data_IF_659164376539
#
_entry.id   IF_659164376539
#
_cell.length_a   1.000
_cell.length_b   1.000
_cell.length_c   1.000
_cell.angle_alpha   90.00
_cell.angle_beta   90.00
_cell.angle_gamma   90.00
#
_symmetry.space_group_name_H-M   'P 1'
#
loop_
_entity.id
_entity.type
_entity.pdbx_description
1 polymer ?
#
# COMPACT_ATOMS: atom_id res chain seq x y z
N UNK A 1 3.83 7.46 -12.95
CA UNK A 1 3.66 8.08 -11.33
C UNK A 1 2.83 9.09 -10.92
N UNK A 2 2.77 8.52 -9.98
CA UNK A 2 0.95 9.57 -9.29
C UNK A 2 -0.12 8.71 -10.57
N UNK A 3 -0.50 7.88 -9.42
CA UNK A 3 -1.64 6.70 -10.15
C UNK A 3 -1.65 5.36 -9.96
N UNK A 4 -0.32 4.80 -9.41
CA UNK A 4 -0.45 3.10 -9.70
C UNK A 4 0.66 2.72 -8.24
N UNK A 5 1.07 2.01 -8.26
CA UNK A 5 2.08 1.28 -7.14
C UNK A 5 3.18 1.32 -7.95
N UNK A 6 4.45 1.85 -7.15
CA UNK A 6 5.55 1.46 -7.66
C UNK A 6 6.05 -0.39 -7.49
N UNK A 7 6.98 -0.60 -6.33
CA UNK A 7 7.00 -1.78 -5.65
C UNK A 7 5.66 -2.08 -4.96
N UNK A 8 4.66 -2.52 -5.33
CA UNK A 8 3.09 -3.49 -4.67
C UNK A 8 3.66 -3.46 -2.95
N UNK A 9 2.56 -3.43 -2.47
CA UNK A 9 2.83 -4.01 -1.21
C UNK A 9 2.66 -5.57 -1.50
N UNK A 10 3.25 -6.56 -0.12
CA UNK A 10 2.97 -8.05 -0.16
C UNK A 10 1.39 -8.60 -0.43
N UNK A 11 0.88 -9.33 -1.20
CA UNK A 11 -0.11 -10.27 -1.11
C UNK A 11 -0.38 -11.47 -0.41
N UNK A 12 0.98 -12.07 -0.38
CA UNK A 12 1.40 -13.39 0.16
C UNK A 12 0.59 -13.51 2.00
N UNK A 13 0.01 -12.06 2.32
CA UNK A 13 -0.07 -12.30 3.61
C UNK A 13 -1.76 -11.72 3.69
N UNK A 14 -2.08 -12.30 3.28
CA UNK A 14 -3.90 -12.74 3.02
C UNK A 14 -4.30 -11.20 2.22
N UNK A 15 -3.76 -10.54 1.57
CA UNK A 15 -3.81 -9.37 1.59
C UNK A 15 -4.37 -8.07 2.30
N UNK A 16 -2.96 -8.02 3.29
CA UNK A 16 -3.03 -7.25 4.27
C UNK A 16 -1.26 -6.90 4.47
N UNK A 17 -0.80 -5.85 5.06
CA UNK A 17 0.37 -5.39 5.49
C UNK A 17 0.70 -5.28 6.80
N UNK A 18 1.78 -5.17 7.23
CA UNK A 18 2.64 -4.73 8.63
C UNK A 18 3.26 -3.47 8.47
N UNK A 19 2.98 -2.66 9.40
CA UNK A 19 4.23 -1.62 9.90
C UNK A 19 4.52 -1.10 11.44
N UNK A 20 5.61 -1.48 11.41
CA UNK A 20 6.28 -1.32 12.61
C UNK A 20 7.09 0.25 13.19
N UNK A 21 6.92 0.89 14.27
CA UNK A 21 7.36 1.97 14.55
C UNK A 21 8.53 1.94 15.06
N UNK A 22 9.58 3.71 15.18
CA UNK A 22 10.64 3.25 16.04
C UNK A 22 10.46 3.45 18.09
N UNK A 23 9.07 3.60 17.78
CA UNK A 23 8.64 3.52 19.52
C UNK A 23 8.17 2.25 19.87
N UNK A 24 7.57 1.26 18.99
CA UNK A 24 7.69 0.05 19.30
C UNK A 24 5.69 -0.28 18.96
N UNK A 25 5.18 0.66 18.59
CA UNK A 25 3.74 0.53 17.52
C UNK A 25 3.96 0.02 16.69
N UNK A 26 2.91 -0.92 16.39
CA UNK A 26 2.91 -1.81 15.09
C UNK A 26 1.14 -1.34 14.10
N UNK A 27 0.98 -1.37 13.38
CA UNK A 27 -0.23 -1.55 12.84
C UNK A 27 -0.26 -2.28 11.66
N UNK A 28 -1.78 -3.24 11.25
CA UNK A 28 -1.77 -3.77 10.29
C UNK A 28 -2.53 -3.18 10.05
N UNK A 29 -2.93 -3.40 8.63
CA UNK A 29 -3.99 -2.65 7.41
C UNK A 29 -4.13 -4.06 6.26
N UNK A 30 -5.17 -4.00 6.72
CA UNK A 30 -6.21 -4.78 5.23
C UNK A 30 -6.10 -4.24 3.77
N UNK A 31 -5.31 -4.40 2.86
CA UNK A 31 -5.86 -3.80 1.49
C UNK A 31 -7.36 -3.97 1.33
N UNK A 32 -7.67 -2.79 0.87
CA UNK A 32 -9.16 -2.88 0.13
C UNK A 32 -9.29 -3.04 -1.38
N UNK A 33 -8.02 -2.54 -2.12
CA UNK A 33 -7.84 -3.14 -3.22
C UNK A 33 -7.23 -4.50 -3.65
N UNK A 34 -7.52 -5.26 -4.35
CA UNK A 34 -7.10 -6.89 -4.33
C UNK A 34 -5.40 -6.41 -4.49
N UNK A 35 -4.81 -7.06 -3.82
CA UNK A 35 -3.30 -7.34 -4.38
C UNK A 35 -3.14 -8.66 -5.38
N UNK A 36 -2.72 -8.17 -6.40
CA UNK A 36 -2.36 -8.98 -7.57
C UNK A 36 -1.34 -10.21 -6.66
N UNK A 37 -1.32 -11.20 -7.07
CA UNK A 37 -0.12 -12.52 -6.49
C UNK A 37 0.94 -12.00 -7.05
N UNK A 38 1.74 -13.03 -6.33
CA UNK A 38 3.12 -13.03 -6.57
C UNK A 38 3.42 -12.97 -7.87
N UNK A 39 4.19 -11.98 -8.93
CA UNK A 39 4.01 -12.05 -10.26
C UNK A 39 5.98 -12.09 -10.46
N UNK A 40 6.25 -12.73 -11.10
CA UNK A 40 7.79 -12.88 -11.57
C UNK A 40 8.27 -11.63 -12.98
N UNK A 41 7.25 -11.12 -13.58
CA UNK A 41 6.95 -10.25 -14.74
C UNK A 41 6.04 -9.17 -14.03
N UNK A 42 6.79 -8.06 -13.30
CA UNK A 42 5.86 -7.07 -12.66
C UNK A 42 5.46 -5.58 -13.38
N UNK A 43 4.12 -5.94 -13.84
CA UNK A 43 3.62 -4.23 -14.46
C UNK A 43 2.28 -3.69 -13.34
N UNK A 44 3.30 -2.43 -12.41
CA UNK A 44 2.16 -2.25 -11.56
C UNK A 44 0.76 -1.69 -11.94
N UNK A 45 -0.22 -2.03 -11.51
CA UNK A 45 -1.53 -1.70 -11.55
C UNK A 45 -2.15 -0.58 -11.06
N UNK A 46 -2.97 0.15 -12.29
CA UNK A 46 -3.51 1.62 -11.71
C UNK A 46 -4.12 1.32 -10.11
N UNK A 47 -4.12 2.49 -9.47
CA UNK A 47 -4.85 2.42 -8.56
C UNK A 47 -6.38 2.37 -8.63
N UNK A 48 -7.26 1.28 -7.67
CA UNK A 48 -8.44 1.43 -7.58
C UNK A 48 -9.29 3.18 -6.91
N UNK A 49 -10.17 3.27 -7.30
CA UNK A 49 -10.88 4.02 -6.28
C UNK A 49 -10.29 3.83 -4.50
N UNK A 50 -10.75 2.30 -3.95
CA UNK A 50 -10.45 1.93 -3.23
C UNK A 50 -8.30 1.75 -3.12
N UNK A 51 -7.92 1.57 -4.05
CA UNK A 51 -6.31 1.85 -4.09
C UNK A 51 -5.76 3.21 -3.53
N UNK A 52 -6.44 3.84 -4.29
CA UNK A 52 -6.05 5.55 -3.55
C UNK A 52 -6.03 5.55 -2.41
N UNK A 53 -7.22 4.91 -1.40
CA UNK A 53 -7.62 5.59 -0.14
C UNK A 53 -6.30 4.61 0.55
N UNK A 54 -6.10 2.77 0.18
CA UNK A 54 -4.65 2.18 0.77
C UNK A 54 -3.53 3.40 0.25
N UNK A 55 -3.14 3.55 -0.69
CA UNK A 55 -1.74 4.71 -1.04
C UNK A 55 -1.92 5.38 0.23
N UNK A 56 -3.41 6.67 0.55
CA UNK A 56 -3.23 7.43 1.44
C UNK A 56 -2.79 7.42 3.19
N UNK A 57 -3.08 5.60 3.52
CA UNK A 57 -3.18 5.15 4.42
C UNK A 57 -2.41 5.12 4.77
N UNK A 58 -1.32 4.51 3.84
CA UNK A 58 0.05 4.43 3.67
C UNK A 58 0.97 5.48 3.98
N UNK A 59 0.49 6.50 3.26
CA UNK A 59 1.52 7.79 3.06
C UNK A 59 1.71 8.63 3.94
N UNK A 60 0.40 8.46 5.12
CA UNK A 60 -0.18 9.25 6.58
C UNK A 60 0.33 8.20 7.29
N UNK A 61 1.11 7.35 7.29
CA UNK A 61 1.51 6.46 8.14
C UNK A 61 3.48 6.38 7.73
N UNK A 62 4.12 7.15 6.73
CA UNK A 62 4.94 6.77 6.37
C UNK A 62 5.97 8.13 5.93
N UNK A 63 6.81 8.40 5.76
CA UNK A 63 7.97 9.77 5.41
C UNK A 63 7.26 10.75 4.22
N UNK A 64 6.41 10.54 3.45
CA UNK A 64 5.75 10.96 2.58
C UNK A 64 4.67 11.29 2.39
N UNK A 65 4.84 13.02 2.29
CA UNK A 65 3.51 13.71 2.84
C UNK A 65 2.50 13.31 1.55
N UNK A 66 1.25 12.67 1.53
CA UNK A 66 0.06 12.55 1.14
C UNK A 66 -0.42 14.27 0.58
N UNK A 67 -0.62 14.63 -0.54
CA UNK A 67 -1.33 15.83 -0.99
C UNK A 67 -2.23 16.30 -0.04
N UNK A 68 -2.65 16.88 0.76
CA UNK A 68 -4.27 17.02 1.28
C UNK A 68 -4.50 18.26 0.52
N UNK A 69 -5.86 18.02 0.05
CA UNK A 69 -6.08 19.61 -1.18
C UNK A 69 -6.62 20.26 -0.03
#
# INVERSE_FOLDING_TARGET
>A
MAGQWGDGPAAYHNGAGGLSFADGHSETHKWKQPLLGVHYNWSPPGFSAAGRFDYQWLMERTAVPYPRN
#
